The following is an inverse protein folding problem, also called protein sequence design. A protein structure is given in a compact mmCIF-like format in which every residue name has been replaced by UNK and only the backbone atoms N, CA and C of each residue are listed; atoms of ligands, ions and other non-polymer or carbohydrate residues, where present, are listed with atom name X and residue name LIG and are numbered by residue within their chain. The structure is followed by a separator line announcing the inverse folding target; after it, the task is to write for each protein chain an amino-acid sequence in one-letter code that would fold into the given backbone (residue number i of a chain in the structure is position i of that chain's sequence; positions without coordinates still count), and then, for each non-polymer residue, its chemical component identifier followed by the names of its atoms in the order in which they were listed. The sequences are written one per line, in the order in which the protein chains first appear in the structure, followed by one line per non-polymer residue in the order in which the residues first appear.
data_IF_912430745789
#
_entry.id   IF_912430745789
#
_cell.length_a   1.000
_cell.length_b   1.000
_cell.length_c   1.000
_cell.angle_alpha   90.00
_cell.angle_beta   90.00
_cell.angle_gamma   90.00
#
_symmetry.space_group_name_H-M   'P 1'
#
loop_
_entity.id
_entity.type
_entity.pdbx_description
1 polymer ?
#
# COMPACT_ATOMS: atom_id res chain seq x y z
N UNK A 1 11.81 -3.28 -10.16
CA UNK A 1 10.93 -2.59 -11.49
C UNK A 1 11.15 -1.01 -11.49
N UNK A 2 11.38 0.19 -10.82
CA UNK A 2 11.47 1.00 -10.29
C UNK A 2 13.04 2.01 -11.26
N UNK A 3 12.68 2.48 -12.08
CA UNK A 3 13.98 2.86 -12.61
C UNK A 3 14.50 4.25 -11.28
N UNK A 4 14.15 4.30 -11.08
CA UNK A 4 15.14 4.68 -9.35
C UNK A 4 14.98 6.55 -9.11
N UNK A 5 14.37 7.38 -10.67
CA UNK A 5 13.95 9.17 -11.16
C UNK A 5 13.52 9.88 -9.77
N UNK A 6 11.89 9.45 -9.91
CA UNK A 6 11.26 9.76 -8.93
C UNK A 6 11.47 9.24 -7.19
N UNK A 7 11.56 10.42 -6.01
CA UNK A 7 11.64 9.47 -4.77
C UNK A 7 10.03 8.69 -4.38
N UNK A 8 8.72 9.34 -4.92
CA UNK A 8 7.71 8.73 -4.45
C UNK A 8 7.78 7.30 -5.12
N UNK A 9 7.86 7.06 -6.36
CA UNK A 9 8.09 5.94 -6.70
C UNK A 9 9.29 5.13 -6.00
N UNK A 10 10.55 5.69 -6.29
CA UNK A 10 11.54 4.57 -5.39
C UNK A 10 11.40 4.07 -4.27
N UNK A 11 11.19 5.20 -3.22
CA UNK A 11 11.45 4.93 -1.62
C UNK A 11 9.75 4.92 -1.02
N UNK A 12 8.44 5.39 -2.38
CA UNK A 12 7.36 4.71 -1.35
C UNK A 12 7.00 3.64 -1.98
N UNK A 13 7.64 2.43 -2.95
CA UNK A 13 7.24 1.56 -2.99
C UNK A 13 7.78 0.35 -2.01
N UNK A 14 8.80 0.73 -1.82
CA UNK A 14 9.58 0.18 -0.15
C UNK A 14 8.69 0.29 0.43
N UNK A 15 8.27 1.79 1.02
CA UNK A 15 7.92 1.56 2.19
C UNK A 15 6.58 1.06 2.04
N UNK A 16 5.99 0.90 1.20
CA UNK A 16 4.32 -0.13 0.87
C UNK A 16 4.84 -1.45 1.35
N UNK A 17 5.63 -1.64 0.25
CA UNK A 17 6.52 -3.64 1.18
C UNK A 17 6.61 -3.47 2.83
N UNK A 18 7.50 -2.56 3.17
CA UNK A 18 7.06 -2.70 4.73
C UNK A 18 5.68 -2.60 5.90
N UNK A 19 5.09 -1.74 4.96
CA UNK A 19 3.73 -1.50 5.76
C UNK A 19 2.81 -3.02 5.46
N UNK A 20 2.74 -3.24 4.03
CA UNK A 20 2.16 -4.12 4.06
C UNK A 20 2.38 -5.84 4.42
N UNK A 21 3.85 -5.68 5.04
CA UNK A 21 4.52 -7.01 6.07
C UNK A 21 3.94 -6.91 7.24
N UNK A 22 3.13 -5.17 7.80
CA UNK A 22 3.31 -5.64 9.08
C UNK A 22 1.84 -7.01 9.48
N UNK A 23 1.91 -7.12 10.44
CA UNK A 23 0.54 -7.71 11.07
C UNK A 23 -0.67 -6.88 11.28
N UNK A 24 -0.99 -6.13 11.05
CA UNK A 24 -2.15 -5.14 11.34
C UNK A 24 -1.76 -4.07 10.02
N UNK A 25 -2.68 -3.78 9.15
CA UNK A 25 -2.71 -2.70 8.02
C UNK A 25 -2.81 -1.20 8.42
N UNK A 26 -2.04 0.21 8.85
CA UNK A 26 -2.29 1.12 8.85
C UNK A 26 -2.96 1.32 7.10
N UNK A 27 -4.17 1.43 7.35
CA UNK A 27 -5.04 1.75 5.83
C UNK A 27 -4.81 3.17 6.00
N UNK A 28 -4.34 4.08 6.64
CA UNK A 28 -4.62 5.68 6.43
C UNK A 28 -3.36 5.61 5.76
N UNK A 29 -2.20 5.25 6.15
CA UNK A 29 -1.48 5.51 5.64
C UNK A 29 -0.80 4.74 4.60
N UNK A 30 -1.33 3.69 3.90
CA UNK A 30 -1.33 3.27 2.86
C UNK A 30 -1.78 3.67 2.08
N UNK A 31 -2.98 4.65 2.40
CA UNK A 31 -3.77 5.53 1.55
C UNK A 31 -3.44 7.08 1.15
N UNK A 32 -2.86 7.46 2.23
CA UNK A 32 -1.70 8.60 2.31
C UNK A 32 -0.78 8.50 1.04
N UNK A 33 0.32 7.41 1.02
CA UNK A 33 1.68 7.07 0.40
C UNK A 33 0.87 6.47 -1.08
N UNK A 34 -0.64 6.04 -1.20
CA UNK A 34 -0.83 5.94 -2.72
C UNK A 34 -1.00 7.23 -3.06
N UNK A 35 -1.91 7.77 -2.39
CA UNK A 35 -1.75 9.00 -2.95
C UNK A 35 -0.68 9.84 -3.81
N UNK A 36 0.10 9.96 -2.44
CA UNK A 36 1.44 10.58 -2.87
C UNK A 36 2.32 10.16 -3.92
N UNK A 37 2.48 8.61 -4.14
CA UNK A 37 2.87 8.24 -5.14
C UNK A 37 2.16 8.28 -6.52
N UNK A 38 0.77 8.41 -6.47
CA UNK A 38 -0.04 9.07 -7.66
C UNK A 38 0.02 10.14 -8.05
N UNK A 39 0.34 11.17 -7.13
CA UNK A 39 0.47 13.10 -7.41
C UNK A 39 1.69 13.48 -7.74
N UNK A 40 2.65 12.46 -7.53
CA UNK A 40 4.17 13.02 -7.81
C UNK A 40 5.31 12.28 -8.44
N UNK A 41 4.67 11.00 -8.88
CA UNK A 41 5.52 10.50 -9.82
C UNK A 41 5.62 10.77 -11.04
N UNK A 42 6.47 10.54 -11.65
CA UNK A 42 6.83 11.40 -13.05
C UNK A 42 6.57 10.46 -14.11
N UNK A 43 6.27 9.83 -13.62
CA UNK A 43 6.05 8.41 -14.89
C UNK A 43 4.50 7.17 -14.16
N UNK A 44 4.02 7.09 -15.67
CA UNK A 44 2.58 5.77 -15.32
C UNK A 44 3.14 4.60 -14.47
N UNK A 45 4.18 4.45 -14.52
CA UNK A 45 4.36 3.30 -13.67
C UNK A 45 4.56 4.06 -12.12
N UNK A 46 5.22 5.05 -11.93
CA UNK A 46 4.93 5.38 -10.79
C UNK A 46 4.26 5.32 -10.26
N UNK A 47 2.83 6.20 -10.79
CA UNK A 47 1.58 6.77 -10.56
C UNK A 47 0.58 5.52 -10.48
N UNK A 48 0.90 4.40 -10.79
CA UNK A 48 -0.45 3.16 -11.01
C UNK A 48 0.45 2.14 -10.18
N UNK A 49 1.83 2.23 -9.59
CA UNK A 49 2.50 1.10 -8.36
C UNK A 49 1.68 0.59 -7.14
N UNK A 50 0.57 1.85 -6.84
CA UNK A 50 0.07 1.51 -5.38
C UNK A 50 -1.40 0.81 -5.92
N UNK A 51 -1.58 0.97 -7.02
CA UNK A 51 -2.99 0.52 -7.48
C UNK A 51 -3.67 -0.78 -7.38
N UNK A 52 -2.57 -1.98 -7.25
CA UNK A 52 -3.35 -3.23 -6.62
C UNK A 52 -3.42 -3.16 -4.79
N UNK A 53 -2.79 -2.36 -4.13
CA UNK A 53 -3.12 -1.93 -2.85
C UNK A 53 -4.64 -0.94 -2.38
N UNK A 54 -4.75 -0.21 -3.35
CA UNK A 54 -5.96 0.91 -3.32
C UNK A 54 -7.22 -0.17 -3.52
N UNK A 55 -6.95 -1.13 -4.80
CA UNK A 55 -8.12 -2.06 -5.10
C UNK A 55 -8.13 -2.89 -4.05
N UNK A 56 -7.29 -3.31 -3.34
CA UNK A 56 -7.62 -4.51 -2.20
C UNK A 56 -8.33 -3.66 -0.99
N UNK A 57 -8.07 -1.94 -0.69
CA UNK A 57 -8.40 -1.88 0.56
C UNK A 57 -10.06 -1.14 -0.19
N UNK A 58 -10.13 -0.83 -1.90
CA UNK A 58 -11.65 -1.09 -1.83
C UNK A 58 -12.67 -1.41 -1.62
N UNK A 59 -11.93 -2.69 -2.18
CA UNK A 59 -12.81 -4.05 -2.69
C UNK A 59 -13.24 -5.63 -1.13
N UNK A 60 -12.03 -5.53 -1.05
CA UNK A 60 -11.80 -6.18 0.15
C UNK A 60 -11.36 -5.93 1.77
N UNK A 61 -11.60 -4.80 1.64
CA UNK A 61 -11.84 -4.13 3.19
C UNK A 61 -12.30 -4.97 4.28
N UNK A 62 -13.27 -5.68 4.21
CA UNK A 62 -13.80 -6.61 5.07
C UNK A 62 -12.86 -7.71 5.33
N UNK A 63 -12.32 -8.34 4.74
CA UNK A 63 -11.43 -9.30 4.55
C UNK A 63 -10.20 -9.18 5.54
N UNK A 64 -9.82 -7.70 5.49
CA UNK A 64 -9.15 -7.42 6.28
C UNK A 64 -8.94 -7.18 7.79
N UNK A 65 -10.52 -6.85 7.94
CA UNK A 65 -10.64 -6.63 9.31
C UNK A 65 -11.03 -8.35 9.97
N UNK A 66 -11.80 -9.19 8.91
CA UNK A 66 -12.17 -10.91 8.80
C UNK A 66 -10.38 -11.05 9.65
N UNK A 67 -9.15 -10.86 8.88
CA UNK A 67 -7.88 -11.55 9.06
C UNK A 67 -7.68 -11.20 10.98
N UNK A 68 -7.59 -9.75 10.97
CA UNK A 68 -7.44 -9.01 12.44
C UNK A 68 -8.29 -10.05 13.41
N UNK A 69 -9.56 -10.42 13.38
CA UNK A 69 -10.39 -10.90 14.33
C UNK A 69 -9.93 -12.78 14.62
N UNK A 70 -9.53 -13.44 12.82
CA UNK A 70 -8.58 -14.53 12.93
C UNK A 70 -7.00 -14.46 13.67
N UNK A 71 -6.64 -13.76 13.54
CA UNK A 71 -5.22 -13.39 14.46
C UNK A 71 -5.36 -13.48 15.68
N UNK A 72 -6.54 -12.33 16.61
CA UNK A 72 -6.45 -12.47 17.37
C UNK A 72 -7.28 -13.16 18.09
N UNK A 73 -7.51 -14.79 17.52
CA UNK A 73 -7.85 -15.84 18.08
C UNK A 73 -7.28 -16.98 18.20
N UNK A 74 -6.23 -17.18 17.70
CA UNK A 74 -4.63 -18.07 17.41
C UNK A 74 -3.98 -17.69 18.62
N UNK A 75 -4.22 -17.11 19.92
CA UNK A 75 -3.49 -16.98 21.07
C UNK A 75 -3.92 -17.93 22.45
#
# INVERSE_FOLDING_TARGET
ESCGQCTPCRVGTQKMVTLLQAPDWDQALLKELSNAMCDASICGLGQAASNPVTSVLQHFDGDLIATDLLASRVD
#
